data_IF_574839756748
#
_entry.id   IF_574839756748
#
_cell.length_a   1.000
_cell.length_b   1.000
_cell.length_c   1.000
_cell.angle_alpha   90.00
_cell.angle_beta   90.00
_cell.angle_gamma   90.00
#
_symmetry.space_group_name_H-M   'P 1'
#
loop_
_entity.id
_entity.type
_entity.pdbx_description
1 polymer ?
#
# COMPACT_ATOMS: atom_id res chain seq x y z
N UNK A 1 -12.97 -4.71 15.00
CA UNK A 1 -12.79 -5.61 14.33
C UNK A 1 -11.45 -5.87 14.56
N UNK A 2 -10.63 -7.24 14.90
CA UNK A 2 -9.67 -7.69 15.21
C UNK A 2 -8.24 -6.93 13.91
N UNK A 3 -7.17 -6.67 14.57
CA UNK A 3 -6.05 -6.66 13.30
C UNK A 3 -5.79 -7.53 12.41
N UNK A 4 -6.15 -8.70 13.07
CA UNK A 4 -5.96 -9.85 12.08
C UNK A 4 -6.77 -10.21 10.97
N UNK A 5 -7.97 -9.65 11.16
CA UNK A 5 -9.04 -9.60 10.23
C UNK A 5 -8.62 -8.09 9.33
N UNK A 6 -8.14 -6.95 10.09
CA UNK A 6 -7.76 -5.97 9.01
C UNK A 6 -6.69 -6.60 8.15
N UNK A 7 -5.48 -6.84 8.64
CA UNK A 7 -4.53 -7.57 7.73
C UNK A 7 -5.29 -8.91 6.83
N UNK A 8 -6.13 -9.67 7.42
CA UNK A 8 -6.07 -10.59 5.80
C UNK A 8 -7.06 -9.83 4.87
N UNK A 9 -7.84 -8.73 5.05
CA UNK A 9 -8.51 -8.16 4.24
C UNK A 9 -7.74 -7.77 2.86
N UNK A 10 -6.60 -6.49 3.71
CA UNK A 10 -5.93 -6.23 3.16
C UNK A 10 -5.14 -7.29 1.75
N UNK A 11 -4.51 -8.26 2.47
CA UNK A 11 -3.79 -9.27 1.82
C UNK A 11 -4.59 -9.74 0.29
N UNK A 12 -6.23 -9.88 0.94
CA UNK A 12 -6.58 -10.43 -0.15
C UNK A 12 -6.65 -9.06 -1.01
N UNK A 13 -7.50 -8.22 -0.52
CA UNK A 13 -7.34 -7.20 -1.98
C UNK A 13 -5.74 -6.96 -2.55
N UNK A 14 -4.96 -7.49 -2.27
CA UNK A 14 -3.52 -7.27 -2.69
C UNK A 14 -3.56 -8.59 -3.48
N UNK A 15 -3.70 -9.59 -2.96
CA UNK A 15 -3.66 -10.91 -4.25
C UNK A 15 -4.87 -10.58 -5.22
N UNK A 16 -5.84 -9.84 -5.09
CA UNK A 16 -6.82 -9.62 -6.36
C UNK A 16 -6.31 -8.93 -7.56
N UNK A 17 -5.73 -7.72 -6.46
CA UNK A 17 -5.29 -6.26 -7.79
C UNK A 17 -3.72 -6.55 -7.93
N UNK A 18 -3.50 -7.73 -7.52
CA UNK A 18 -1.82 -7.21 -7.84
C UNK A 18 -1.30 -9.02 -8.41
N UNK A 19 -1.50 -8.76 -9.52
CA UNK A 19 -1.52 -10.24 -10.59
C UNK A 19 -0.03 -10.04 -10.51
N UNK A 20 0.47 -11.65 -10.47
CA UNK A 20 2.22 -11.66 -10.84
C UNK A 20 2.37 -11.00 -11.84
N UNK A 21 3.91 -10.07 -11.74
CA UNK A 21 4.74 -9.66 -13.41
C UNK A 21 4.86 -11.00 -14.18
N UNK A 22 4.46 -10.71 -15.61
CA UNK A 22 4.31 -11.70 -16.41
C UNK A 22 5.40 -11.71 -17.32
N UNK A 23 6.30 -12.01 -18.18
CA UNK A 23 7.73 -12.52 -18.73
C UNK A 23 7.41 -11.38 -20.04
N UNK A 24 5.94 -11.34 -20.69
CA UNK A 24 5.84 -10.33 -21.44
C UNK A 24 5.46 -8.93 -21.36
N UNK A 25 5.43 -8.43 -19.92
CA UNK A 25 4.72 -6.97 -19.01
C UNK A 25 6.16 -5.93 -19.26
N UNK A 26 5.82 -4.73 -19.97
CA UNK A 26 7.14 -3.54 -20.09
C UNK A 26 7.89 -3.34 -18.61
N UNK A 27 9.10 -2.90 -18.96
CA UNK A 27 9.56 -1.81 -17.51
C UNK A 27 8.85 -1.40 -16.38
N UNK A 28 8.03 -0.27 -17.30
CA UNK A 28 7.12 0.27 -16.10
C UNK A 28 6.39 -0.31 -15.45
N UNK A 29 5.37 -1.29 -16.22
CA UNK A 29 4.28 -2.04 -15.59
C UNK A 29 4.85 -2.89 -14.57
N UNK A 30 6.13 -3.41 -14.97
CA UNK A 30 6.87 -4.46 -13.87
C UNK A 30 7.12 -3.65 -12.47
N UNK A 31 7.74 -2.13 -12.78
CA UNK A 31 7.99 -1.39 -11.51
C UNK A 31 6.83 -1.18 -10.77
N UNK A 32 5.54 -0.91 -11.42
CA UNK A 32 4.44 -0.49 -10.78
C UNK A 32 4.24 -1.60 -10.11
N UNK A 33 3.99 -2.70 -10.46
CA UNK A 33 3.73 -4.01 -9.68
C UNK A 33 4.50 -4.39 -8.89
N UNK A 34 5.92 -4.29 -9.04
CA UNK A 34 6.53 -4.00 -7.74
C UNK A 34 6.36 -3.34 -6.88
N UNK A 35 6.31 -1.82 -7.07
CA UNK A 35 6.28 -0.94 -6.07
C UNK A 35 4.67 -0.94 -5.57
N UNK A 36 3.65 -1.43 -5.92
CA UNK A 36 2.44 -1.80 -5.24
C UNK A 36 2.72 -2.72 -4.36
N UNK A 37 3.11 -3.79 -4.58
CA UNK A 37 3.43 -4.90 -3.52
C UNK A 37 4.42 -4.52 -2.67
N UNK A 38 5.48 -3.87 -2.90
CA UNK A 38 6.37 -3.52 -1.54
C UNK A 38 5.52 -2.45 -0.65
N UNK A 39 4.41 -1.53 -1.16
CA UNK A 39 3.66 -0.58 -0.32
C UNK A 39 2.52 -1.29 0.43
N UNK A 40 2.25 -2.19 0.12
CA UNK A 40 1.45 -3.70 0.49
C UNK A 40 1.99 -4.23 2.05
N UNK A 41 3.14 -4.33 1.73
CA UNK A 41 4.09 -4.88 2.87
C UNK A 41 4.77 -4.27 3.67
N UNK A 42 5.15 -2.63 3.60
CA UNK A 42 5.03 -1.71 4.23
C UNK A 42 3.76 -1.08 5.23
N UNK A 43 2.57 -1.10 4.48
CA UNK A 43 1.49 -1.18 5.23
C UNK A 43 0.94 -1.97 6.47
N UNK A 44 0.86 -3.84 5.91
CA UNK A 44 0.71 -4.62 6.70
C UNK A 44 1.47 -4.35 8.31
N UNK A 45 3.06 -4.43 7.56
CA UNK A 45 4.11 -4.52 8.71
C UNK A 45 3.81 -3.08 10.03
N UNK A 46 3.33 -2.04 8.80
CA UNK A 46 2.79 -0.83 9.99
C UNK A 46 1.96 -0.64 10.86
N UNK A 47 1.09 -1.80 10.54
CA UNK A 47 0.25 -1.88 11.08
C UNK A 47 -0.07 -2.81 12.31
N UNK A 48 0.86 -3.79 11.67
CA UNK A 48 1.43 -5.21 12.89
C UNK A 48 2.09 -4.38 14.29
N UNK A 49 3.00 -3.37 13.83
CA UNK A 49 3.68 -2.59 14.57
C UNK A 49 3.30 -1.61 15.29
N UNK A 50 2.22 -0.98 14.83
CA UNK A 50 1.54 0.18 15.75
C UNK A 50 0.27 -0.89 16.68
N UNK A 51 0.38 -1.54 17.15
CA UNK A 51 -0.68 -2.30 18.12
C UNK A 51 -1.77 -1.42 18.62
N UNK A 52 -1.45 -0.10 18.91
CA UNK A 52 -2.29 0.85 19.84
C UNK A 52 -3.07 1.59 18.73
N UNK A 53 -2.92 1.77 17.56
CA UNK A 53 -3.50 2.88 16.75
C UNK A 53 -4.39 2.29 15.47
N UNK A 54 -5.28 2.74 15.44
CA UNK A 54 -6.25 2.11 14.54
C UNK A 54 -5.92 2.00 13.43
N UNK A 55 -5.77 1.09 12.53
CA UNK A 55 -5.15 0.61 11.17
C UNK A 55 -5.14 1.92 10.30
N UNK A 56 -6.63 2.42 10.06
CA UNK A 56 -6.97 3.73 9.46
C UNK A 56 -6.24 4.59 9.52
N UNK A 57 -5.51 5.05 10.57
CA UNK A 57 -4.74 6.08 10.99
C UNK A 57 -3.30 5.50 10.79
N UNK A 58 -2.99 4.40 10.69
CA UNK A 58 -1.95 4.90 10.23
C UNK A 58 -1.54 4.32 8.41
N UNK A 59 -2.93 3.86 8.05
CA UNK A 59 -2.77 3.81 6.37
C UNK A 59 -2.65 5.00 6.23
N UNK A 60 -3.55 6.25 6.63
CA UNK A 60 -3.45 8.02 6.67
C UNK A 60 -1.84 8.21 6.91
N UNK A 61 -1.43 8.22 7.77
CA UNK A 61 0.03 8.78 8.01
C UNK A 61 1.10 8.12 7.17
N UNK A 62 1.15 6.78 6.56
CA UNK A 62 1.27 6.19 5.19
C UNK A 62 1.15 6.88 4.09
N UNK A 63 -0.53 7.53 3.78
CA UNK A 63 0.21 8.36 2.71
C UNK A 63 0.44 9.28 2.53
N UNK A 64 0.54 9.82 3.72
CA UNK A 64 0.92 11.48 4.14
C UNK A 64 2.88 11.62 3.91
N UNK A 65 3.40 10.23 4.40
CA UNK A 65 4.72 10.24 3.93
C UNK A 65 4.66 9.94 2.61
N UNK A 66 4.30 9.23 1.72
CA UNK A 66 4.10 8.99 0.94
C UNK A 66 4.06 10.12 -0.17
N UNK A 67 3.38 11.16 0.15
CA UNK A 67 3.35 12.12 -0.45
C UNK A 67 4.35 13.15 -0.80
N UNK A 68 4.54 13.29 0.53
CA UNK A 68 5.91 14.31 0.95
C UNK A 68 7.18 13.15 0.28
N UNK A 69 7.24 12.26 0.31
CA UNK A 69 8.50 11.62 0.14
C UNK A 69 8.40 11.52 -1.71
N UNK A 70 7.44 11.31 -2.19
CA UNK A 70 7.41 11.60 -3.89
C UNK A 70 7.57 12.69 -3.92
N UNK A 71 8.17 14.05 -3.55
CA UNK A 71 8.28 15.65 -3.73
C UNK A 71 9.86 15.57 -3.57
N UNK A 72 10.73 14.63 -2.78
CA UNK A 72 12.01 15.10 -2.12
C UNK A 72 13.01 15.10 -3.43
N UNK A 73 12.54 14.14 -3.96
CA UNK A 73 13.44 13.43 -5.18
C UNK A 73 12.90 12.72 -6.40
N UNK A 74 13.16 13.17 -7.14
CA UNK A 74 12.71 12.47 -9.09
C UNK A 74 12.63 11.25 -8.52
N UNK A 75 14.43 10.92 -8.87
CA UNK A 75 14.34 9.55 -8.39
C UNK A 75 13.52 8.60 -7.88
N UNK A 76 13.22 8.75 -6.71
CA UNK A 76 12.31 7.90 -6.14
C UNK A 76 10.85 8.27 -5.93
N UNK A 77 10.45 9.29 -6.65
CA UNK A 77 8.81 9.76 -6.70
C UNK A 77 8.23 9.10 -7.56
N UNK A 78 8.48 8.17 -8.71
CA UNK A 78 7.92 7.34 -9.04
C UNK A 78 7.48 6.13 -8.16
N UNK A 79 8.65 5.61 -7.08
CA UNK A 79 8.02 4.47 -5.69
C UNK A 79 6.84 4.87 -4.56
N UNK A 80 7.19 6.44 -4.56
CA UNK A 80 6.29 6.35 -3.46
C UNK A 80 4.80 6.84 -4.10
N UNK A 81 4.87 8.00 -5.03
CA UNK A 81 3.44 7.90 -5.88
C UNK A 81 2.77 6.44 -6.51
N UNK A 82 2.94 5.56 -6.51
CA UNK A 82 2.65 4.20 -6.42
C UNK A 82 2.08 3.77 -5.29
N UNK A 83 2.92 3.60 -4.17
CA UNK A 83 2.85 3.42 -2.66
C UNK A 83 1.74 4.47 -2.46
N UNK A 84 1.65 5.61 -2.47
CA UNK A 84 0.54 6.34 -2.56
C UNK A 84 -1.11 6.11 -2.76
N UNK A 85 -1.18 6.10 -4.32
CA UNK A 85 -2.23 5.46 -4.74
C UNK A 85 -2.28 3.77 -4.34
N UNK A 86 -1.62 3.28 -3.62
CA UNK A 86 -2.25 1.76 -3.11
C UNK A 86 -2.90 2.20 -1.72
N UNK A 87 -1.84 2.78 -0.90
CA UNK A 87 -2.56 3.01 0.43
C UNK A 87 -4.24 3.98 0.11
N UNK A 88 -3.87 4.60 -0.31
CA UNK A 88 -5.28 5.60 -0.73
C UNK A 88 -6.30 4.32 -1.03
N UNK A 89 -6.12 3.28 -2.05
CA UNK A 89 -7.22 2.27 -2.39
C UNK A 89 -7.52 1.55 -1.49
N UNK A 90 -6.76 1.21 -0.24
CA UNK A 90 -6.58 0.55 0.90
C UNK A 90 -7.39 1.06 2.19
N UNK A 91 -7.29 2.14 2.15
CA UNK A 91 -7.94 3.11 2.98
C UNK A 91 -9.33 3.16 2.39
N UNK A 92 -9.93 3.33 1.74
CA UNK A 92 -10.94 2.78 1.06
C UNK A 92 -12.04 1.87 1.17
N UNK A 93 -11.18 0.49 0.91
CA UNK A 93 -11.00 -0.32 1.34
C UNK A 93 -11.90 -0.71 3.22
N UNK A 94 -10.47 0.04 3.92
CA UNK A 94 -11.05 -0.03 5.11
C UNK A 94 -12.62 1.05 5.87
N UNK A 95 -12.48 1.62 5.15
CA UNK A 95 -13.72 2.61 5.22
C UNK A 95 -15.23 2.36 4.54
N UNK A 96 -15.29 1.71 3.41
CA UNK A 96 -16.30 0.36 3.00
C UNK A 96 -16.72 -0.52 4.04
N UNK A 97 -16.07 -0.60 4.53
CA UNK A 97 -16.43 -1.53 5.84
C UNK A 97 -16.73 -1.39 6.56
N UNK A 98 -16.63 -0.14 7.20
CA UNK A 98 -17.17 0.47 8.63
C UNK A 98 -18.81 0.78 9.17
#
# INVERSE_FOLDING_TARGET
MSNDYILSVIREYADECLKEPGWRMSKEWFKQVSYSRWAVGEILKSIEESRFTPPIMVVEDFIRKMDDFSCRNKKTSFIFSVAHDIAENILDVLIAMK
#
